data_IF_425495561141
#
_entry.id   IF_425495561141
#
_cell.length_a   1.000
_cell.length_b   1.000
_cell.length_c   1.000
_cell.angle_alpha   90.00
_cell.angle_beta   90.00
_cell.angle_gamma   90.00
#
_symmetry.space_group_name_H-M   'P 1'
#
loop_
_entity.id
_entity.type
_entity.pdbx_description
1 polymer ?
#
# COMPACT_ATOMS: atom_id res chain seq x y z
N UNK A 1 22.20 7.64 -25.37
CA UNK A 1 21.50 7.95 -24.18
C UNK A 1 20.46 7.57 -23.90
N UNK A 2 20.39 7.08 -22.93
CA UNK A 2 19.10 6.46 -22.04
C UNK A 2 17.88 7.25 -22.42
N UNK A 3 16.69 7.41 -22.67
CA UNK A 3 15.69 8.22 -22.68
C UNK A 3 15.39 8.57 -21.38
N UNK A 4 15.33 9.52 -20.98
CA UNK A 4 14.78 9.98 -20.07
C UNK A 4 13.84 10.03 -19.12
N UNK A 5 12.60 9.52 -20.30
CA UNK A 5 11.36 9.14 -19.98
C UNK A 5 11.50 7.58 -19.32
N UNK A 6 12.31 7.00 -19.38
CA UNK A 6 12.50 5.44 -18.96
C UNK A 6 12.69 5.59 -17.43
N UNK A 7 13.82 6.37 -17.37
CA UNK A 7 14.00 7.10 -15.99
C UNK A 7 13.22 7.71 -14.77
N UNK A 8 12.09 8.53 -16.02
CA UNK A 8 11.18 8.66 -15.07
C UNK A 8 9.95 7.33 -14.75
N UNK A 9 10.09 6.84 -15.38
CA UNK A 9 8.89 5.88 -15.24
C UNK A 9 9.40 4.89 -13.94
N UNK A 10 10.67 4.18 -14.11
CA UNK A 10 11.24 3.60 -12.93
C UNK A 10 11.09 4.22 -11.36
N UNK A 11 11.38 5.33 -11.59
CA UNK A 11 11.30 6.03 -10.08
C UNK A 11 9.95 6.34 -9.84
N UNK A 12 9.00 6.64 -10.66
CA UNK A 12 7.58 6.83 -10.55
C UNK A 12 6.79 5.23 -9.77
N UNK A 13 7.14 3.99 -10.40
CA UNK A 13 6.50 2.94 -10.22
C UNK A 13 7.37 3.02 -8.82
N UNK A 14 8.73 2.95 -8.50
CA UNK A 14 9.44 2.56 -7.05
C UNK A 14 8.68 3.36 -5.79
N UNK A 15 7.88 4.71 -6.31
CA UNK A 15 7.13 4.99 -5.46
C UNK A 15 5.51 4.39 -4.93
N UNK A 16 5.30 4.31 -6.19
CA UNK A 16 3.61 3.73 -6.19
C UNK A 16 3.95 2.29 -5.72
N UNK A 17 5.38 1.20 -5.74
CA UNK A 17 5.42 0.20 -5.12
C UNK A 17 5.84 0.18 -3.93
N UNK A 18 6.66 1.25 -2.71
CA UNK A 18 6.98 1.66 -1.41
C UNK A 18 5.58 1.91 -1.12
N UNK A 19 4.86 2.53 -1.47
CA UNK A 19 3.11 3.17 -1.03
C UNK A 19 2.65 1.80 -0.69
N UNK A 20 2.27 1.36 -1.97
CA UNK A 20 1.10 0.06 -1.80
C UNK A 20 1.88 -1.13 -0.69
N UNK A 21 3.12 -1.48 -0.75
CA UNK A 21 3.54 -2.46 0.72
C UNK A 21 3.80 -1.63 1.82
N UNK A 22 3.54 -0.61 2.13
CA UNK A 22 3.57 0.40 3.10
C UNK A 22 2.01 0.14 3.58
N UNK A 23 0.81 0.27 2.82
CA UNK A 23 -0.40 0.24 3.28
C UNK A 23 -0.26 -1.46 3.72
N UNK A 24 -0.05 -2.61 3.12
CA UNK A 24 -0.23 -3.50 3.29
C UNK A 24 0.43 -3.57 4.63
N UNK A 25 1.49 -3.78 4.86
CA UNK A 25 2.62 -3.54 6.13
C UNK A 25 1.66 -3.34 7.49
N UNK A 26 0.65 -2.35 7.02
CA UNK A 26 -0.17 -1.59 8.18
C UNK A 26 -1.61 -2.16 8.06
N UNK A 27 -2.18 -2.61 7.48
CA UNK A 27 -3.03 -3.83 7.67
C UNK A 27 -2.81 -5.31 8.07
N UNK A 28 -1.56 -5.81 7.83
CA UNK A 28 -1.26 -6.68 8.16
C UNK A 28 -1.14 -6.41 10.12
N UNK A 29 -0.54 -5.15 10.31
CA UNK A 29 -0.42 -5.15 11.37
C UNK A 29 -1.64 -4.92 12.60
N UNK A 30 -2.75 -4.45 11.93
CA UNK A 30 -4.26 -4.34 12.33
C UNK A 30 -4.72 -6.12 12.45
N UNK A 31 -4.52 -7.20 11.74
CA UNK A 31 -4.57 -8.24 11.50
C UNK A 31 -4.12 -8.65 12.68
N UNK A 32 -2.51 -8.54 12.87
CA UNK A 32 -1.80 -9.42 14.05
C UNK A 32 -2.25 -8.85 15.37
N UNK A 33 -2.61 -7.76 15.61
CA UNK A 33 -3.73 -7.50 16.62
C UNK A 33 -4.70 -7.43 16.91
N UNK A 34 -5.30 -7.52 15.89
CA UNK A 34 -7.20 -7.78 15.94
C UNK A 34 -6.67 -9.57 16.82
N UNK A 35 -5.83 -10.44 16.28
CA UNK A 35 -5.73 -11.70 16.18
C UNK A 35 -4.98 -12.30 17.87
N UNK A 36 -4.50 -10.94 18.12
CA UNK A 36 -3.84 -10.77 20.03
C UNK A 36 -5.41 -10.39 20.76
N UNK A 37 -6.27 -9.03 20.42
CA UNK A 37 -7.33 -9.16 21.17
C UNK A 37 -8.60 -10.44 21.40
N UNK A 38 -8.28 -11.37 19.80
CA UNK A 38 -9.10 -12.57 20.10
C UNK A 38 -8.57 -13.82 21.06
N UNK A 39 -7.43 -13.76 21.12
CA UNK A 39 -6.56 -14.35 21.91
C UNK A 39 -6.65 -13.91 23.63
N UNK A 40 -6.73 -12.68 24.10
CA UNK A 40 -6.89 -12.27 24.93
C UNK A 40 -8.55 -12.63 25.39
N UNK A 41 -9.48 -12.60 24.44
CA UNK A 41 -10.66 -12.79 24.80
C UNK A 41 -10.28 -14.22 25.22
N UNK A 42 -10.40 -15.14 24.28
CA UNK A 42 -10.36 -16.43 24.99
C UNK A 42 -9.63 -17.63 26.30
N UNK A 43 -8.68 -16.43 26.53
CA UNK A 43 -7.81 -16.80 27.83
C UNK A 43 -8.17 -16.31 28.95
N UNK A 44 -9.53 -15.09 28.62
CA UNK A 44 -10.91 -14.92 29.91
C UNK A 44 -9.49 -13.20 30.36
N UNK A 45 -9.17 -12.99 29.55
CA UNK A 45 -8.57 -11.33 30.27
C UNK A 45 -9.79 -10.19 30.59
N UNK A 46 -9.26 -9.76 31.28
CA UNK A 46 -10.11 -8.41 32.07
C UNK A 46 -10.46 -7.41 30.82
N UNK A 47 -11.51 -6.47 31.16
CA UNK A 47 -12.55 -5.49 30.58
C UNK A 47 -10.92 -4.83 30.29
N UNK A 48 -9.62 -4.19 31.41
CA UNK A 48 -8.84 -3.26 31.18
C UNK A 48 -7.82 -3.68 30.21
N UNK A 49 -7.70 -5.36 29.72
CA UNK A 49 -6.51 -5.51 28.91
C UNK A 49 -7.08 -5.79 27.49
N UNK A 50 -8.71 -5.63 27.27
CA UNK A 50 -9.17 -5.76 26.28
C UNK A 50 -9.42 -4.68 25.77
N UNK A 51 -9.61 -3.63 26.30
CA UNK A 51 -9.89 -2.48 25.98
C UNK A 51 -8.77 -1.76 25.23
N UNK A 52 -7.58 -1.60 26.25
CA UNK A 52 -5.98 -1.28 26.08
C UNK A 52 -5.36 -1.66 24.76
N UNK A 53 -6.25 -3.35 24.49
CA UNK A 53 -5.83 -3.67 23.10
C UNK A 53 -6.64 -3.17 22.11
N UNK A 54 -8.00 -2.80 21.95
CA UNK A 54 -8.70 -2.00 21.57
C UNK A 54 -7.99 -0.88 21.31
N UNK A 55 -7.57 0.01 21.82
CA UNK A 55 -7.14 1.31 21.67
C UNK A 55 -5.96 1.53 20.81
N UNK A 56 -4.75 0.07 20.99
CA UNK A 56 -3.64 -0.52 20.01
C UNK A 56 -4.48 -0.77 18.72
N UNK A 57 -5.20 -1.52 18.35
CA UNK A 57 -5.64 -1.69 16.98
C UNK A 57 -6.18 -0.45 16.57
N UNK A 58 -7.10 0.44 17.16
CA UNK A 58 -7.56 2.07 16.81
C UNK A 58 -6.01 2.47 16.21
N UNK A 59 -5.35 2.73 17.06
CA UNK A 59 -4.25 3.36 16.63
C UNK A 59 -3.02 2.89 15.44
N UNK A 60 -3.50 1.65 15.21
CA UNK A 60 -3.00 0.86 13.45
C UNK A 60 -3.55 1.38 12.63
N UNK A 61 -5.13 1.26 13.06
CA UNK A 61 -5.95 1.51 12.10
C UNK A 61 -5.86 3.22 11.60
N UNK A 62 -5.31 4.29 12.46
CA UNK A 62 -5.23 5.35 12.36
C UNK A 62 -4.39 5.88 11.02
N UNK A 63 -3.53 4.85 10.69
CA UNK A 63 -2.08 5.00 9.68
C UNK A 63 -2.97 4.59 8.66
N UNK A 64 -3.65 4.00 8.10
CA UNK A 64 -4.47 3.26 6.67
C UNK A 64 -5.05 4.54 5.91
N UNK A 65 -5.76 5.49 6.62
CA UNK A 65 -6.15 6.42 5.63
C UNK A 65 -5.17 7.64 4.68
N UNK A 66 -4.05 7.90 5.44
CA UNK A 66 -3.27 8.30 4.94
C UNK A 66 -1.90 8.11 3.86
N UNK A 67 -1.53 6.64 4.19
CA UNK A 67 -1.13 5.51 3.30
C UNK A 67 -1.98 5.51 1.88
N UNK A 68 -2.87 5.01 2.25
CA UNK A 68 -3.94 4.81 1.21
C UNK A 68 -4.32 5.90 0.47
N UNK A 69 -4.38 7.60 0.63
CA UNK A 69 -4.55 8.40 0.29
C UNK A 69 -3.06 8.89 -0.77
N UNK A 70 -2.01 8.65 -0.16
CA UNK A 70 -0.89 8.91 -0.66
C UNK A 70 -0.55 7.85 -1.78
N UNK A 71 -0.70 6.18 -2.20
CA UNK A 71 -0.51 5.59 -2.37
C UNK A 71 -1.96 5.99 -3.83
N UNK A 72 -2.99 6.30 -3.48
CA UNK A 72 -4.09 6.82 -5.06
C UNK A 72 -3.46 7.44 -5.62
N UNK A 73 -3.40 9.29 -4.93
CA UNK A 73 -2.39 10.19 -5.46
C UNK A 73 -1.23 9.22 -6.80
N UNK A 74 -0.26 8.68 -6.25
CA UNK A 74 0.93 8.53 -6.89
C UNK A 74 0.80 7.41 -7.94
N UNK A 75 -0.38 6.54 -7.28
CA UNK A 75 -0.94 5.59 -8.46
C UNK A 75 -1.53 6.27 -9.92
N UNK A 76 -2.42 7.30 -9.63
CA UNK A 76 -2.92 8.56 -10.85
C UNK A 76 -1.88 9.08 -11.34
N UNK A 77 -0.53 9.47 -10.57
CA UNK A 77 0.14 9.74 -11.28
C UNK A 77 0.84 8.66 -12.08
N UNK A 78 1.33 7.97 -12.20
CA UNK A 78 2.01 6.67 -12.77
C UNK A 78 1.30 6.48 -13.69
N UNK A 79 -0.32 6.06 -13.44
CA UNK A 79 -1.11 5.41 -14.73
C UNK A 79 -1.57 6.73 -15.51
N UNK A 80 -1.50 8.02 -15.34
CA UNK A 80 -1.71 8.75 -16.52
C UNK A 80 -0.26 8.55 -17.20
N UNK A 81 0.87 8.67 -16.48
CA UNK A 81 2.20 8.70 -17.19
C UNK A 81 2.10 7.35 -18.11
N UNK A 82 2.05 6.70 -17.93
CA UNK A 82 1.78 5.41 -19.04
C UNK A 82 0.78 5.38 -20.01
N UNK A 83 -0.07 5.87 -20.08
CA UNK A 83 -1.31 6.53 -20.90
C UNK A 83 -0.41 7.94 -21.61
N UNK A 84 0.56 8.61 -21.38
CA UNK A 84 0.65 9.67 -22.24
C UNK A 84 2.38 8.92 -23.17
N UNK A 85 2.51 7.81 -22.34
CA UNK A 85 4.28 7.42 -22.95
C UNK A 85 4.09 5.86 -23.37
N UNK A 86 2.83 5.70 -23.93
CA UNK A 86 2.63 4.22 -24.65
C UNK A 86 3.25 4.19 -25.97
N UNK A 87 4.17 5.07 -26.53
CA UNK A 87 5.26 4.63 -27.31
C UNK A 87 6.25 3.62 -26.71
N UNK A 88 6.20 3.86 -25.42
CA UNK A 88 7.50 3.19 -24.32
C UNK A 88 6.69 1.86 -23.57
N UNK A 89 5.52 1.09 -24.67
CA UNK A 89 4.97 0.06 -23.92
C UNK A 89 5.66 -1.43 -24.43
N UNK A 90 6.73 -1.26 -25.16
CA UNK A 90 7.98 -2.47 -25.37
C UNK A 90 8.82 -2.79 -25.08
N UNK A 91 8.92 -1.61 -24.11
CA UNK A 91 10.13 -1.20 -22.71
C UNK A 91 10.13 -1.91 -21.10
N UNK A 92 10.94 -2.68 -20.79
CA UNK A 92 11.02 -3.39 -19.69
C UNK A 92 10.03 -2.72 -18.71
N UNK A 93 10.86 -1.24 -18.71
CA UNK A 93 10.42 -0.28 -17.59
C UNK A 93 8.49 -0.37 -17.54
N UNK A 94 8.13 -0.20 -18.37
CA UNK A 94 7.12 0.13 -18.77
C UNK A 94 6.08 -0.91 -18.45
N UNK A 95 6.31 -2.44 -18.97
CA UNK A 95 5.59 -3.64 -18.59
C UNK A 95 5.37 -3.64 -17.23
N UNK A 96 7.05 -3.25 -16.39
CA UNK A 96 7.11 -3.47 -14.92
C UNK A 96 6.26 -2.30 -14.11
N UNK A 97 5.97 -1.21 -14.62
CA UNK A 97 5.15 0.29 -14.17
C UNK A 97 3.93 -0.73 -14.19
N UNK A 98 3.54 -1.23 -15.19
CA UNK A 98 2.04 -1.97 -15.64
C UNK A 98 1.93 -2.52 -14.41
N UNK A 99 2.64 -3.62 -14.53
CA UNK A 99 2.61 -4.73 -13.43
C UNK A 99 1.99 -4.34 -11.65
N UNK A 100 2.93 -3.07 -11.49
CA UNK A 100 2.69 -2.17 -10.32
C UNK A 100 2.00 -1.75 -10.23
N UNK A 101 1.31 -1.11 -11.25
CA UNK A 101 -0.14 -0.25 -11.12
C UNK A 101 -1.63 -1.96 -10.59
N UNK A 102 -1.10 -2.46 -11.34
CA UNK A 102 -2.49 -3.75 -11.12
C UNK A 102 -1.92 -4.70 -9.63
N UNK A 103 -0.99 -4.34 -9.02
CA UNK A 103 -0.46 -5.10 -7.61
C UNK A 103 -0.99 -3.94 -6.71
N UNK A 104 -0.49 -2.33 -6.81
CA UNK A 104 -1.66 -1.49 -6.36
C UNK A 104 -2.70 -0.93 -6.31
N UNK A 105 -3.44 -1.28 -7.07
CA UNK A 105 -4.80 -1.35 -7.48
C UNK A 105 -5.53 -2.80 -6.20
N UNK A 106 -5.12 -3.75 -6.51
CA UNK A 106 -5.35 -4.56 -5.17
C UNK A 106 -5.31 -4.06 -4.15
N UNK A 107 -3.67 -3.59 -3.37
CA UNK A 107 -4.11 -2.53 -2.22
C UNK A 107 -4.87 -1.42 -1.95
N UNK A 108 -5.17 -1.08 -2.84
CA UNK A 108 -6.46 0.23 -2.82
C UNK A 108 -7.48 -0.14 -2.64
N UNK A 109 -8.07 -1.53 -3.25
CA UNK A 109 -8.86 -1.76 -2.87
C UNK A 109 -9.25 -2.75 -1.70
N UNK A 110 -8.81 -3.23 -1.07
CA UNK A 110 -8.27 -3.46 0.15
C UNK A 110 -8.68 -2.46 1.38
#
# INVERSE_FOLDING_TARGET
>A
MADPRIRQLVIKTGVVKRLAKEKTVYEKEINTELARLDKFKNEGADDHVLRKQEEVIQECQMMIPDSKRRLQKEFEVLQKYLQDELDLKETEAYTKASEVLVEAESALKS
#
